data_IF_081987574923
#
_entry.id   IF_081987574923
#
_cell.length_a   1.000
_cell.length_b   1.000
_cell.length_c   1.000
_cell.angle_alpha   90.00
_cell.angle_beta   90.00
_cell.angle_gamma   90.00
#
_symmetry.space_group_name_H-M   'P 1'
#
loop_
_entity.id
_entity.type
_entity.pdbx_description
1 polymer ?
#
# COMPACT_ATOMS: atom_id res chain seq x y z
N UNK A 1 -14.77 34.82 -33.10
CA UNK A 1 -16.85 34.14 -32.48
C UNK A 1 -16.79 33.16 -32.55
N UNK A 2 -17.42 32.26 -31.13
CA UNK A 2 -17.68 30.84 -31.08
C UNK A 2 -18.43 29.87 -32.04
N UNK A 3 -18.00 29.21 -32.79
CA UNK A 3 -18.72 28.41 -33.44
C UNK A 3 -20.01 27.71 -33.35
N UNK A 4 -19.82 27.08 -32.01
CA UNK A 4 -21.23 26.54 -31.57
C UNK A 4 -22.59 27.69 -31.18
N UNK A 5 -22.08 28.98 -31.14
CA UNK A 5 -23.28 29.67 -30.44
C UNK A 5 -23.86 30.48 -32.12
N UNK A 6 -22.87 29.99 -33.35
CA UNK A 6 -23.39 30.55 -34.79
C UNK A 6 -24.18 29.66 -35.09
N UNK A 7 -24.22 28.41 -34.71
CA UNK A 7 -24.84 27.14 -35.01
C UNK A 7 -26.25 27.11 -34.51
N UNK A 8 -25.97 27.35 -33.07
CA UNK A 8 -26.86 27.71 -32.34
C UNK A 8 -28.27 28.71 -32.45
N UNK A 9 -27.39 29.38 -33.31
CA UNK A 9 -28.42 30.82 -33.62
C UNK A 9 -29.34 30.33 -34.99
N UNK A 10 -28.40 29.85 -36.05
CA UNK A 10 -29.18 29.55 -37.11
C UNK A 10 -29.87 28.28 -37.06
N UNK A 11 -29.47 27.31 -35.79
CA UNK A 11 -30.57 26.56 -35.26
C UNK A 11 -32.19 27.02 -35.14
N UNK A 12 -31.94 27.47 -34.61
CA UNK A 12 -33.16 28.84 -33.75
C UNK A 12 -33.69 29.36 -34.78
N UNK A 13 -33.32 30.18 -35.94
CA UNK A 13 -33.60 30.92 -36.77
C UNK A 13 -34.18 29.41 -38.34
N UNK A 14 -33.86 28.33 -38.11
CA UNK A 14 -34.50 27.73 -38.82
C UNK A 14 -35.69 26.94 -38.63
N UNK A 15 -36.13 26.84 -37.17
CA UNK A 15 -37.40 26.19 -36.25
C UNK A 15 -38.09 27.44 -35.92
N UNK A 16 -38.18 28.78 -36.48
CA UNK A 16 -39.01 30.00 -36.31
C UNK A 16 -39.61 30.00 -38.09
N UNK A 17 -38.60 29.22 -38.50
CA UNK A 17 -39.20 29.19 -40.65
C UNK A 17 -39.68 27.88 -40.53
N UNK A 18 -39.80 27.52 -39.89
CA UNK A 18 -40.74 25.98 -40.04
C UNK A 18 -42.31 25.90 -39.79
N UNK A 19 -43.27 25.07 -40.80
CA UNK A 19 -44.20 25.17 -40.11
C UNK A 19 -44.62 23.83 -40.24
N UNK A 20 -44.06 22.43 -40.29
CA UNK A 20 -43.97 21.27 -40.27
C UNK A 20 -44.24 21.08 -38.60
N UNK A 21 -44.65 20.61 -38.14
CA UNK A 21 -44.41 19.93 -36.93
C UNK A 21 -43.36 18.63 -36.27
N UNK A 22 -42.98 17.49 -37.07
CA UNK A 22 -42.04 16.71 -37.35
C UNK A 22 -40.59 17.24 -37.35
N UNK A 23 -40.53 18.40 -37.89
CA UNK A 23 -39.00 19.56 -38.53
C UNK A 23 -39.42 20.23 -36.93
N UNK A 24 -40.16 20.30 -36.45
CA UNK A 24 -39.65 21.50 -35.12
C UNK A 24 -39.36 20.62 -34.24
N UNK A 25 -39.91 19.76 -34.15
CA UNK A 25 -39.26 18.78 -32.95
C UNK A 25 -37.89 18.11 -33.24
N UNK A 26 -37.72 17.67 -34.36
CA UNK A 26 -36.17 17.30 -34.74
C UNK A 26 -34.89 18.66 -34.64
N UNK A 27 -35.70 19.81 -35.04
CA UNK A 27 -34.73 21.28 -34.45
C UNK A 27 -34.94 21.42 -33.19
N UNK A 28 -35.53 21.18 -32.23
CA UNK A 28 -35.66 21.33 -30.71
C UNK A 28 -34.92 20.57 -30.14
N UNK A 29 -34.75 19.17 -30.86
CA UNK A 29 -33.97 17.96 -30.08
C UNK A 29 -32.65 18.18 -30.01
N UNK A 30 -32.07 18.90 -31.62
CA UNK A 30 -30.64 18.90 -31.84
C UNK A 30 -30.27 20.42 -31.03
N UNK A 31 -31.37 21.23 -30.64
CA UNK A 31 -31.23 22.13 -29.96
C UNK A 31 -30.58 22.33 -28.16
N UNK A 32 -31.29 21.03 -27.67
CA UNK A 32 -31.47 19.86 -26.94
C UNK A 32 -30.22 19.50 -26.30
N UNK A 33 -29.74 18.68 -27.33
CA UNK A 33 -28.68 18.07 -27.39
C UNK A 33 -27.37 18.55 -27.23
N UNK A 34 -27.60 19.75 -28.07
CA UNK A 34 -26.29 20.95 -28.10
C UNK A 34 -25.66 21.49 -26.44
N UNK A 35 -26.93 21.48 -25.37
CA UNK A 35 -26.98 22.25 -24.35
C UNK A 35 -26.60 21.46 -23.15
N UNK A 36 -26.81 20.00 -23.49
CA UNK A 36 -26.30 19.19 -22.57
C UNK A 36 -25.39 18.58 -23.26
N UNK A 37 -23.85 18.81 -23.30
CA UNK A 37 -22.48 17.96 -23.08
C UNK A 37 -22.53 17.76 -21.47
N UNK A 38 -22.73 16.22 -21.53
CA UNK A 38 -22.13 15.96 -19.95
C UNK A 38 -21.49 16.02 -19.64
N UNK A 39 -21.13 16.34 -17.90
CA UNK A 39 -19.52 16.76 -17.33
C UNK A 39 -19.20 15.02 -17.50
N UNK A 40 -18.09 15.50 -18.05
CA UNK A 40 -17.04 14.47 -17.98
C UNK A 40 -17.30 13.31 -16.49
N UNK A 41 -17.79 12.69 -16.48
CA UNK A 41 -17.47 11.72 -15.04
C UNK A 41 -16.45 11.87 -14.81
N UNK A 42 -17.04 12.25 -13.62
CA UNK A 42 -15.79 12.11 -12.38
C UNK A 42 -15.15 10.86 -11.84
N UNK A 43 -14.28 10.11 -12.69
CA UNK A 43 -13.67 9.36 -12.58
C UNK A 43 -12.94 9.71 -11.08
N UNK A 44 -13.48 8.43 -9.94
CA UNK A 44 -12.96 8.19 -8.98
C UNK A 44 -11.78 8.04 -9.10
N UNK A 45 -10.37 8.86 -8.38
CA UNK A 45 -9.13 8.68 -8.44
C UNK A 45 -9.18 7.40 -7.71
N UNK A 46 -8.80 6.34 -8.67
CA UNK A 46 -8.17 5.10 -7.65
C UNK A 46 -7.32 5.60 -6.40
N UNK A 47 -7.75 5.77 -5.36
CA UNK A 47 -6.13 5.72 -4.71
C UNK A 47 -5.88 4.40 -4.62
N UNK A 48 -4.62 4.32 -5.16
CA UNK A 48 -3.58 3.12 -4.98
C UNK A 48 -3.08 2.58 -3.65
N UNK A 49 -3.88 1.51 -3.60
CA UNK A 49 -3.60 1.08 -1.62
C UNK A 49 -2.60 0.16 -2.16
N UNK A 50 -0.93 0.22 -2.28
CA UNK A 50 -0.46 -0.97 -2.17
C UNK A 50 -0.30 -1.74 -1.45
N UNK A 51 -1.04 -3.05 -1.71
CA UNK A 51 -1.28 -4.22 -0.37
C UNK A 51 -0.28 -4.68 -0.82
N UNK A 52 1.20 -4.73 0.15
CA UNK A 52 2.33 -5.40 -0.15
C UNK A 52 1.99 -6.60 0.94
N UNK A 53 2.00 -7.60 0.29
CA UNK A 53 1.70 -9.10 1.22
C UNK A 53 3.13 -9.34 1.28
N UNK A 54 4.09 -8.47 2.42
CA UNK A 54 5.02 -9.11 3.07
C UNK A 54 4.65 -10.15 3.95
N UNK A 55 5.06 -11.10 3.82
CA UNK A 55 4.85 -12.36 4.16
C UNK A 55 5.42 -12.42 6.29
N UNK A 56 4.08 -12.52 7.05
CA UNK A 56 3.78 -12.13 8.52
C UNK A 56 2.86 -10.94 8.98
N UNK A 57 2.51 -10.03 8.18
CA UNK A 57 1.80 -8.96 8.03
C UNK A 57 0.85 -8.29 7.49
N UNK A 58 -0.37 -7.78 8.02
CA UNK A 58 -1.19 -7.05 6.81
C UNK A 58 -0.94 -5.59 7.55
N UNK A 59 -1.51 -4.66 6.72
CA UNK A 59 -2.24 -3.60 7.86
C UNK A 59 -3.01 -2.23 6.60
N UNK A 60 -3.88 -1.40 7.22
CA UNK A 60 -4.01 -0.84 6.57
C UNK A 60 -4.54 0.59 7.24
N UNK A 61 -5.03 1.84 6.93
CA UNK A 61 -5.01 3.39 7.66
C UNK A 61 -6.68 3.76 7.36
N UNK A 62 -6.90 4.52 8.13
CA UNK A 62 -7.55 5.56 7.95
C UNK A 62 -7.19 7.02 8.27
N UNK A 63 -8.06 7.93 7.96
CA UNK A 63 -7.43 9.27 8.24
C UNK A 63 -7.08 9.86 9.34
N UNK A 64 -7.05 9.10 10.81
CA UNK A 64 -6.51 9.17 11.84
C UNK A 64 -5.49 7.89 12.78
N UNK A 65 -5.62 6.83 11.60
CA UNK A 65 -4.85 5.80 12.52
C UNK A 65 -3.91 4.83 11.67
N UNK A 66 -3.27 4.02 11.96
CA UNK A 66 -2.81 3.02 11.08
C UNK A 66 -2.72 1.74 12.04
N UNK A 67 -3.82 0.22 11.43
CA UNK A 67 -3.64 -0.78 12.37
C UNK A 67 -2.87 -1.82 11.45
N UNK A 68 -2.25 -2.69 11.90
CA UNK A 68 -1.04 -3.70 11.52
C UNK A 68 -2.07 -4.97 12.15
N UNK A 69 -2.36 -5.64 11.05
CA UNK A 69 -2.38 -7.35 11.74
C UNK A 69 -1.38 -8.00 11.25
N UNK A 70 -0.56 -8.50 12.55
CA UNK A 70 0.25 -9.57 12.94
C UNK A 70 -0.08 -10.67 12.73
N UNK A 71 -0.05 -11.90 11.76
CA UNK A 71 -0.32 -12.64 11.91
C UNK A 71 0.34 -13.78 12.65
N UNK A 72 -0.37 -14.44 14.00
CA UNK A 72 0.45 -14.97 14.98
C UNK A 72 -0.57 -16.01 15.52
N UNK A 73 -0.07 -17.43 15.63
CA UNK A 73 -0.65 -18.46 15.58
C UNK A 73 -1.17 -18.37 17.30
N UNK A 74 -2.47 -18.66 17.57
CA UNK A 74 -2.73 -18.93 18.84
C UNK A 74 -2.15 -17.36 20.34
N UNK A 75 -2.62 -16.28 19.84
CA UNK A 75 -1.94 -15.42 19.99
C UNK A 75 -2.77 -14.65 21.29
N UNK A 76 -4.37 -15.23 20.54
CA UNK A 76 -5.33 -15.13 21.83
C UNK A 76 -5.39 -15.78 23.33
N UNK A 77 -4.19 -16.93 23.30
CA UNK A 77 -3.46 -17.33 24.73
C UNK A 77 -2.74 -17.05 25.37
N UNK A 78 -1.72 -15.71 24.78
CA UNK A 78 -0.41 -15.05 25.25
C UNK A 78 -1.13 -14.06 26.60
N UNK A 79 -0.62 -14.23 27.46
CA UNK A 79 -0.07 -13.32 28.40
C UNK A 79 0.27 -11.78 28.09
N UNK A 80 -0.58 -10.49 28.24
CA UNK A 80 -0.13 -9.06 28.02
C UNK A 80 1.51 -9.07 28.67
N UNK A 81 2.06 -9.46 29.92
CA UNK A 81 2.77 -9.69 30.28
C UNK A 81 3.99 -9.82 29.60
N UNK A 82 3.37 -10.54 28.76
CA UNK A 82 4.78 -11.39 27.57
C UNK A 82 5.31 -10.20 25.86
N UNK A 83 4.12 -9.43 26.27
CA UNK A 83 3.82 -8.80 24.96
C UNK A 83 3.88 -7.30 25.62
N UNK A 84 5.13 -6.16 24.84
CA UNK A 84 5.61 -5.10 25.37
C UNK A 84 5.43 -4.36 23.75
N UNK A 85 4.63 -2.96 23.59
CA UNK A 85 5.03 -2.28 22.58
C UNK A 85 5.59 -0.63 23.07
N UNK A 86 6.94 -0.63 22.35
CA UNK A 86 7.56 0.96 22.19
C UNK A 86 7.21 1.40 21.23
N UNK A 87 6.58 2.28 21.35
CA UNK A 87 6.65 3.70 20.07
C UNK A 87 7.49 4.45 20.43
N UNK A 88 8.23 5.23 19.53
CA UNK A 88 8.23 6.24 19.14
C UNK A 88 7.98 6.89 18.22
N UNK A 89 7.99 8.38 18.13
CA UNK A 89 7.33 9.23 17.18
C UNK A 89 7.79 8.73 15.59
N UNK A 90 8.53 7.69 15.45
CA UNK A 90 8.66 7.59 14.21
C UNK A 90 9.20 5.84 14.36
N UNK A 91 8.99 5.07 14.90
CA UNK A 91 9.54 4.12 15.00
C UNK A 91 8.76 3.18 15.54
N UNK A 92 7.95 1.98 15.48
CA UNK A 92 7.54 1.11 16.35
C UNK A 92 8.19 0.07 16.76
N UNK A 93 8.59 -0.53 17.76
CA UNK A 93 8.75 -1.82 18.26
C UNK A 93 7.92 -2.73 18.83
N UNK A 94 7.87 -4.03 18.03
CA UNK A 94 6.42 -4.82 19.21
C UNK A 94 7.31 -6.09 20.07
N UNK A 95 7.56 -6.42 21.13
CA UNK A 95 7.84 -7.30 21.50
C UNK A 95 7.08 -8.24 21.97
N UNK A 96 7.53 -10.02 21.66
CA UNK A 96 6.54 -10.88 21.82
C UNK A 96 7.78 -11.91 22.43
N UNK A 97 7.62 -12.04 23.74
CA UNK A 97 8.02 -13.39 24.74
C UNK A 97 9.79 -13.03 24.31
N UNK A 98 10.71 -13.67 23.70
CA UNK A 98 11.96 -13.25 23.26
C UNK A 98 12.21 -13.18 21.72
N UNK A 99 10.99 -12.37 21.10
CA UNK A 99 11.31 -11.83 19.62
C UNK A 99 10.88 -10.30 19.67
N UNK A 100 11.33 -9.68 18.87
CA UNK A 100 11.40 -8.56 18.72
C UNK A 100 11.11 -8.09 17.12
N UNK A 101 10.05 -7.26 16.98
CA UNK A 101 9.77 -6.54 15.50
C UNK A 101 9.80 -5.77 15.19
N UNK A 102 10.55 -5.03 14.45
CA UNK A 102 10.61 -3.38 14.79
C UNK A 102 10.00 -3.25 13.26
N UNK A 103 9.12 -2.08 13.03
CA UNK A 103 8.53 -1.33 12.03
C UNK A 103 9.14 0.48 11.93
N UNK A 104 8.95 0.81 10.98
CA UNK A 104 9.75 2.50 11.00
C UNK A 104 8.31 2.97 10.23
N UNK A 105 7.07 3.24 11.18
CA UNK A 105 6.28 4.34 10.82
C UNK A 105 6.76 5.94 10.50
N UNK A 106 5.93 5.78 9.44
CA UNK A 106 5.75 8.12 9.59
C UNK A 106 5.34 8.45 10.86
N UNK A 107 5.23 9.85 10.94
CA UNK A 107 4.86 10.49 12.43
C UNK A 107 3.89 9.90 12.98
N UNK A 108 4.09 9.04 14.29
CA UNK A 108 2.71 8.72 15.26
C UNK A 108 2.54 9.70 16.41
N UNK A 109 1.93 9.49 17.01
CA UNK A 109 1.73 10.08 18.87
C UNK A 109 2.03 8.56 19.43
N UNK A 110 3.06 8.44 19.83
CA UNK A 110 3.06 6.53 20.96
C UNK A 110 2.22 6.67 22.05
N UNK A 111 2.18 7.79 22.76
CA UNK A 111 1.26 7.48 23.91
C UNK A 111 -0.59 7.14 23.76
N UNK A 112 -0.80 7.15 22.28
CA UNK A 112 -2.32 6.98 22.12
C UNK A 112 -1.71 5.23 20.96
N UNK A 113 -0.81 4.79 21.07
CA UNK A 113 -0.80 3.63 20.35
C UNK A 113 -1.30 2.28 21.46
N UNK A 114 -1.46 1.68 20.91
CA UNK A 114 -2.36 0.22 21.62
C UNK A 114 -2.37 -0.94 20.55
N UNK A 115 -2.35 -1.89 21.65
CA UNK A 115 -2.27 -3.48 20.65
C UNK A 115 -3.22 -4.24 21.80
N UNK A 116 -3.96 -5.55 20.37
CA UNK A 116 -5.39 -6.23 21.20
C UNK A 116 -4.72 -7.36 20.46
N UNK A 117 -4.43 -8.45 20.85
CA UNK A 117 -4.79 -10.17 20.97
C UNK A 117 -6.17 -10.52 20.63
N UNK A 118 -5.86 -10.87 19.55
CA UNK A 118 -7.03 -12.03 19.23
C UNK A 118 -6.23 -13.37 18.88
N UNK A 119 -7.25 -14.32 18.81
CA UNK A 119 -7.08 -15.73 18.58
C UNK A 119 -5.88 -16.67 17.64
N UNK A 120 -5.69 -15.76 16.47
CA UNK A 120 -4.59 -16.26 15.60
C UNK A 120 -4.13 -14.75 14.97
N UNK A 121 -4.21 -13.53 15.75
CA UNK A 121 -3.40 -12.18 15.45
C UNK A 121 -3.80 -11.18 16.01
N UNK A 122 -2.43 -10.74 16.12
CA UNK A 122 -2.19 -9.30 17.02
C UNK A 122 -2.31 -8.47 16.02
N UNK A 123 -3.31 -7.12 16.61
CA UNK A 123 -4.14 -5.87 16.32
C UNK A 123 -3.03 -5.12 16.77
N UNK A 124 -2.31 -4.19 16.57
CA UNK A 124 -1.66 -2.89 16.58
C UNK A 124 -2.00 -1.75 15.67
N UNK A 125 -2.54 -0.76 16.62
CA UNK A 125 -2.58 0.56 16.62
C UNK A 125 -2.18 1.67 16.77
N UNK A 126 -2.14 2.41 15.50
CA UNK A 126 -0.94 3.47 15.65
C UNK A 126 -1.93 4.35 15.42
N UNK A 127 -1.95 5.36 16.49
CA UNK A 127 -2.62 7.00 16.04
C UNK A 127 -1.51 7.90 15.66
N UNK A 128 -1.49 8.40 13.83
CA UNK A 128 -1.00 9.50 13.26
C UNK A 128 -1.02 10.67 13.95
N UNK A 129 0.10 11.43 13.78
CA UNK A 129 0.29 12.62 14.46
C UNK A 129 -0.44 13.79 13.37
N UNK A 130 -0.17 13.33 12.06
CA UNK A 130 -0.54 14.38 11.30
C UNK A 130 -2.06 13.71 10.30
N UNK A 131 -3.43 14.26 10.61
CA UNK A 131 -4.65 13.62 10.47
C UNK A 131 -4.37 14.09 9.10
N UNK A 132 -5.35 12.81 8.23
CA UNK A 132 -5.08 12.62 6.73
C UNK A 132 -4.26 12.40 6.01
N UNK A 133 -2.92 12.47 6.66
CA UNK A 133 -1.74 12.30 5.73
C UNK A 133 -1.87 10.74 5.05
N UNK A 134 -1.73 10.16 3.93
CA UNK A 134 -1.75 9.26 3.33
C UNK A 134 -0.63 8.21 3.43
N UNK A 135 -0.18 7.01 3.99
CA UNK A 135 1.16 6.60 4.32
C UNK A 135 0.95 5.64 3.01
N UNK A 136 2.11 5.42 2.12
CA UNK A 136 2.25 4.75 1.37
C UNK A 136 3.30 3.55 1.46
N UNK A 137 3.45 3.38 2.18
CA UNK A 137 4.47 2.18 3.00
C UNK A 137 4.50 1.83 4.44
N UNK A 138 4.81 0.88 4.97
CA UNK A 138 4.92 0.29 5.90
C UNK A 138 6.06 -0.49 6.22
N UNK A 139 7.25 -0.32 6.30
CA UNK A 139 8.44 -1.22 6.05
C UNK A 139 8.53 -1.89 8.05
N UNK A 140 8.97 -3.47 7.85
CA UNK A 140 9.07 -3.94 8.70
C UNK A 140 11.16 -4.05 8.50
N UNK A 141 11.86 -4.20 9.72
CA UNK A 141 13.24 -3.85 9.26
C UNK A 141 14.46 -5.31 8.64
N UNK A 142 13.57 -6.08 9.12
CA UNK A 142 14.12 -7.40 8.20
C UNK A 142 13.92 -7.62 6.74
N UNK A 143 12.48 -7.19 6.30
CA UNK A 143 12.07 -7.09 4.69
C UNK A 143 13.10 -6.11 4.26
N UNK A 144 13.79 -4.31 5.32
CA UNK A 144 14.41 -3.52 4.26
C UNK A 144 15.71 -3.91 4.47
N UNK A 145 16.39 -4.90 5.13
CA UNK A 145 17.51 -5.26 5.09
C UNK A 145 17.85 -5.90 3.21
N UNK A 146 15.96 -6.81 3.12
CA UNK A 146 16.32 -8.02 2.06
C UNK A 146 16.07 -6.89 0.91
N UNK A 147 15.51 -5.95 0.80
CA UNK A 147 15.36 -4.80 -0.06
C UNK A 147 16.75 -4.16 -0.39
N UNK A 148 17.29 -3.82 0.62
CA UNK A 148 18.45 -3.22 0.28
C UNK A 148 19.34 -4.05 -0.36
N UNK A 149 19.39 -5.29 -0.26
CA UNK A 149 20.15 -6.53 -0.71
C UNK A 149 20.02 -6.35 -1.69
N UNK A 150 18.56 -6.64 -2.21
CA UNK A 150 18.09 -6.91 -3.56
C UNK A 150 18.30 -5.35 -4.46
N UNK A 151 18.33 -4.48 -3.91
CA UNK A 151 18.78 -2.86 -4.90
C UNK A 151 20.25 -2.91 -4.78
N UNK A 152 20.51 -3.43 -4.41
CA UNK A 152 22.38 -3.72 -4.48
C UNK A 152 22.57 -4.50 -5.61
N UNK A 153 21.87 -5.80 -5.47
CA UNK A 153 22.14 -6.97 -6.72
C UNK A 153 21.22 -6.46 -7.64
N UNK A 154 20.42 -5.38 -7.95
CA UNK A 154 20.35 -4.85 -9.37
C UNK A 154 21.22 -3.81 -9.93
N UNK A 155 21.54 -3.43 -8.89
CA UNK A 155 22.21 -2.16 -9.12
C UNK A 155 23.84 -2.97 -9.84
N UNK A 156 24.21 -3.83 -9.44
CA UNK A 156 25.26 -4.62 -9.79
C UNK A 156 25.27 -5.37 -11.38
N UNK A 157 24.21 -5.82 -11.65
CA UNK A 157 23.69 -6.53 -12.38
C UNK A 157 23.80 -5.49 -13.39
N UNK A 158 23.40 -3.99 -13.38
CA UNK A 158 23.01 -3.07 -14.41
C UNK A 158 24.26 -2.25 -14.88
N UNK A 159 25.47 -2.71 -13.66
CA UNK A 159 26.83 -2.19 -13.82
C UNK A 159 27.77 -3.33 -14.78
N UNK A 160 27.09 -4.73 -14.96
CA UNK A 160 27.57 -5.53 -15.73
C UNK A 160 26.77 -6.35 -16.21
N UNK A 161 26.89 -6.40 -17.83
CA UNK A 161 25.57 -7.03 -18.35
C UNK A 161 26.40 -8.48 -19.30
N UNK A 162 27.26 -8.76 -19.10
CA UNK A 162 27.95 -9.54 -19.49
C UNK A 162 28.56 -10.59 -18.20
N UNK A 163 28.29 -10.76 -16.94
CA UNK A 163 29.00 -12.05 -16.05
C UNK A 163 27.40 -13.19 -16.08
N UNK A 164 27.74 -14.01 -17.00
CA UNK A 164 27.32 -15.12 -16.62
C UNK A 164 27.78 -15.80 -15.70
N UNK A 165 27.41 -15.19 -14.48
CA UNK A 165 27.52 -16.24 -13.52
C UNK A 165 26.86 -17.17 -12.94
N UNK A 166 26.49 -18.37 -12.75
CA UNK A 166 25.80 -19.53 -12.48
C UNK A 166 24.67 -18.81 -12.05
N UNK A 167 23.48 -18.92 -12.64
CA UNK A 167 21.84 -18.73 -12.17
C UNK A 167 21.67 -20.07 -10.85
N UNK A 168 21.82 -19.59 -9.81
CA UNK A 168 21.13 -20.17 -8.72
C UNK A 168 19.85 -20.17 -9.21
N UNK A 169 19.38 -21.32 -8.95
CA UNK A 169 17.81 -21.27 -9.58
C UNK A 169 17.39 -20.77 -8.47
N UNK A 170 16.27 -19.54 -7.80
CA UNK A 170 15.93 -19.80 -6.70
C UNK A 170 14.32 -19.72 -6.17
N UNK A 171 13.71 -20.46 -7.62
CA UNK A 171 12.27 -21.17 -7.79
C UNK A 171 11.97 -21.93 -6.52
N UNK A 172 12.37 -22.36 -5.53
CA UNK A 172 12.51 -23.29 -4.23
C UNK A 172 12.88 -22.79 -3.30
N UNK A 173 12.73 -22.20 -2.26
CA UNK A 173 13.25 -21.92 -0.95
C UNK A 173 13.40 -22.79 0.31
N UNK A 174 12.86 -24.41 -0.63
CA UNK A 174 12.99 -25.35 0.38
C UNK A 174 13.70 -26.56 -0.08
N UNK A 175 15.13 -26.33 -0.75
CA UNK A 175 15.85 -27.46 -0.17
C UNK A 175 16.86 -27.51 0.83
N UNK A 176 16.41 -28.76 1.47
CA UNK A 176 17.45 -28.97 3.34
C UNK A 176 19.08 -29.28 2.51
N UNK A 177 19.85 -29.51 3.20
CA UNK A 177 21.04 -29.84 3.28
C UNK A 177 22.13 -29.05 3.38
N UNK A 178 22.43 -28.00 3.99
CA UNK A 178 24.14 -27.93 4.33
C UNK A 178 24.22 -27.57 5.87
N UNK A 179 25.12 -28.81 6.44
CA UNK A 179 25.59 -28.90 7.46
C UNK A 179 26.61 -27.09 8.28
N UNK A 180 25.90 -27.01 9.02
CA UNK A 180 26.87 -25.73 9.50
C UNK A 180 28.18 -26.63 10.59
N UNK A 181 28.79 -26.76 10.27
CA UNK A 181 30.63 -26.98 10.88
C UNK A 181 31.16 -25.83 11.78
N UNK A 182 30.56 -25.59 12.95
CA UNK A 182 31.95 -25.07 14.46
C UNK A 182 31.54 -26.06 15.04
N UNK A 183 32.31 -26.87 14.77
CA UNK A 183 33.24 -27.45 16.16
C UNK A 183 34.98 -26.82 16.49
N UNK A 184 34.56 -25.55 17.22
CA UNK A 184 35.93 -25.54 18.11
C UNK A 184 36.27 -26.15 19.36
N UNK A 185 37.61 -26.83 19.00
CA UNK A 185 38.19 -27.51 19.97
C UNK A 185 38.40 -27.43 21.50
N UNK A 186 37.53 -27.92 22.19
CA UNK A 186 38.00 -27.90 24.33
C UNK A 186 39.39 -28.28 24.06
N UNK A 187 40.36 -27.02 24.47
CA UNK A 187 41.44 -27.43 25.30
C UNK A 187 41.98 -27.61 26.70
N UNK A 188 41.63 -28.45 27.59
CA UNK A 188 41.93 -28.81 28.42
C UNK A 188 43.48 -29.08 29.09
N UNK A 189 44.30 -28.72 29.47
CA UNK A 189 45.50 -29.02 29.96
C UNK A 189 46.20 -28.33 31.46
N UNK A 190 45.91 -29.35 32.27
CA UNK A 190 46.59 -29.48 33.33
C UNK A 190 47.05 -28.55 34.36
#
# INVERSE_FOLDING_TARGET
MNNKEEHIRELKRLMDLSTVPSVQKVLEDLINENREMREPIKRSKAQIQTIYITTGFAWNQTSTSIIIYVNFKDAGKLSKDNCSIHTTPRSLEFNIASTSTFFEPCFIHPEKSSFKLKENKIVITLTKKNHDSVWLDLRMKSTQKTYQELERYEKINDLNPNNNSKSKNYDTPFKESSYCSHHLPCEEQS
#
